data_IF_690585484263
#
_entry.id   IF_690585484263
#
_cell.length_a   1.000
_cell.length_b   1.000
_cell.length_c   1.000
_cell.angle_alpha   90.00
_cell.angle_beta   90.00
_cell.angle_gamma   90.00
#
_symmetry.space_group_name_H-M   'P 1'
#
loop_
_entity.id
_entity.type
_entity.pdbx_description
1 polymer ?
#
# COMPACT_ATOMS: atom_id res chain seq x y z
N UNK A 1 49.91 4.84 5.54
CA UNK A 1 49.91 3.38 5.18
C UNK A 1 49.15 2.98 6.16
N UNK A 2 48.12 2.52 5.60
CA UNK A 2 47.25 1.21 6.74
C UNK A 2 47.58 0.22 6.44
N UNK A 3 48.03 -1.05 7.47
CA UNK A 3 48.16 -2.05 7.61
C UNK A 3 46.90 -3.14 7.88
N UNK A 4 46.46 -3.36 6.32
CA UNK A 4 45.57 -4.26 5.80
C UNK A 4 46.15 -5.70 6.62
N UNK A 5 45.53 -5.67 8.02
CA UNK A 5 45.72 -6.79 8.48
C UNK A 5 45.60 -8.11 7.76
N UNK A 6 45.92 -9.48 7.00
CA UNK A 6 45.35 -10.26 6.16
C UNK A 6 44.04 -10.74 6.37
N UNK A 7 42.74 -11.21 5.90
CA UNK A 7 42.02 -11.83 6.51
C UNK A 7 42.47 -13.65 7.14
N UNK A 8 43.30 -14.23 6.88
CA UNK A 8 43.65 -14.80 7.14
C UNK A 8 44.51 -15.02 8.83
N UNK A 9 44.83 -13.96 9.73
CA UNK A 9 45.32 -13.66 10.96
C UNK A 9 43.45 -13.80 11.61
N UNK A 10 42.79 -13.12 11.34
CA UNK A 10 41.43 -13.57 11.51
C UNK A 10 40.65 -14.96 12.65
N UNK A 11 41.36 -15.94 12.13
CA UNK A 11 41.19 -17.05 11.79
C UNK A 11 41.72 -18.17 13.60
N UNK A 12 42.55 -17.23 14.05
CA UNK A 12 43.13 -17.77 14.97
C UNK A 12 42.38 -18.47 16.27
N UNK A 13 41.04 -17.41 16.61
CA UNK A 13 40.15 -17.64 17.25
C UNK A 13 38.86 -18.86 16.77
N UNK A 14 38.76 -20.07 17.31
CA UNK A 14 37.71 -20.88 16.72
C UNK A 14 35.99 -19.97 17.24
N UNK A 15 35.53 -20.52 15.96
CA UNK A 15 33.75 -20.07 15.74
C UNK A 15 33.01 -19.12 16.74
N UNK A 16 33.71 -18.14 16.65
CA UNK A 16 33.50 -16.47 17.36
C UNK A 16 32.16 -15.89 17.04
N UNK A 17 32.22 -15.92 15.18
CA UNK A 17 30.93 -15.23 14.62
C UNK A 17 29.80 -15.97 14.83
N UNK A 18 29.67 -17.35 14.80
CA UNK A 18 28.36 -18.27 14.68
C UNK A 18 28.03 -18.44 16.48
N UNK A 19 29.14 -18.02 17.57
CA UNK A 19 28.66 -17.91 18.55
C UNK A 19 28.00 -16.49 18.80
N UNK A 20 28.54 -15.34 18.44
CA UNK A 20 27.85 -14.20 18.21
C UNK A 20 26.32 -13.74 17.52
N UNK A 21 26.48 -14.29 16.28
CA UNK A 21 25.09 -14.86 16.15
C UNK A 21 24.14 -15.42 16.71
N UNK A 22 24.38 -16.65 17.50
CA UNK A 22 23.30 -17.45 18.32
C UNK A 22 23.10 -16.41 19.30
N UNK A 23 24.23 -15.52 20.14
CA UNK A 23 23.88 -14.80 21.08
C UNK A 23 22.87 -13.79 21.31
N UNK A 24 23.19 -12.73 19.49
CA UNK A 24 21.93 -12.23 18.91
C UNK A 24 20.63 -12.46 18.56
N UNK A 25 20.47 -13.89 18.06
CA UNK A 25 19.42 -14.44 17.88
C UNK A 25 18.43 -14.69 18.89
N UNK A 26 19.20 -15.40 19.99
CA UNK A 26 18.45 -15.90 21.16
C UNK A 26 18.25 -14.29 21.93
N UNK A 27 18.80 -13.11 21.64
CA UNK A 27 18.68 -12.14 22.47
C UNK A 27 19.29 -12.23 23.93
N UNK A 28 20.75 -13.00 24.14
CA UNK A 28 21.15 -12.83 25.77
C UNK A 28 21.99 -11.62 25.08
N UNK A 29 21.38 -10.44 25.80
CA UNK A 29 22.42 -9.26 25.62
C UNK A 29 23.55 -9.49 26.36
N UNK A 30 23.19 -9.58 28.03
CA UNK A 30 24.46 -9.70 29.05
C UNK A 30 25.71 -10.39 28.72
N UNK A 31 25.48 -11.69 28.08
CA UNK A 31 26.70 -12.40 27.54
C UNK A 31 27.18 -11.92 26.16
N UNK A 32 26.44 -11.62 25.27
CA UNK A 32 26.67 -10.42 23.98
C UNK A 32 27.96 -9.31 24.65
N UNK A 33 27.16 -8.43 25.34
CA UNK A 33 28.11 -7.65 26.23
C UNK A 33 29.61 -8.13 26.09
N UNK A 34 29.27 -9.31 27.56
CA UNK A 34 30.70 -9.71 28.28
C UNK A 34 31.75 -10.26 27.18
N UNK A 35 30.96 -11.24 26.20
CA UNK A 35 31.63 -11.57 24.92
C UNK A 35 32.95 -10.23 24.07
N UNK A 36 31.56 -9.59 23.62
CA UNK A 36 32.55 -8.38 23.17
C UNK A 36 33.54 -7.58 23.75
N UNK A 37 33.40 -7.23 25.16
CA UNK A 37 34.54 -6.43 26.33
C UNK A 37 35.70 -7.74 26.10
N UNK A 38 35.42 -9.08 25.82
CA UNK A 38 36.71 -9.88 25.88
C UNK A 38 37.10 -9.85 24.53
N UNK A 39 36.94 -9.86 23.29
CA UNK A 39 37.73 -9.57 22.09
C UNK A 39 38.26 -8.38 22.61
N UNK A 40 39.79 -8.93 21.24
CA UNK A 40 40.59 -7.60 21.09
C UNK A 40 40.16 -6.77 19.38
N UNK A 41 39.37 -7.60 18.69
CA UNK A 41 39.47 -6.68 17.77
C UNK A 41 37.62 -6.71 17.61
N UNK A 42 36.87 -6.61 18.22
CA UNK A 42 35.47 -6.37 18.14
C UNK A 42 34.58 -5.90 16.95
N UNK A 43 35.03 -4.74 16.37
CA UNK A 43 34.62 -4.04 15.57
C UNK A 43 34.93 -4.84 14.05
N UNK A 44 35.62 -6.13 13.89
CA UNK A 44 36.03 -6.76 12.60
C UNK A 44 34.55 -7.42 13.01
N UNK A 45 34.18 -7.90 13.47
CA UNK A 45 32.84 -9.08 14.23
C UNK A 45 31.66 -8.09 13.60
N UNK A 46 31.50 -6.97 14.30
CA UNK A 46 30.55 -6.41 13.81
C UNK A 46 30.07 -5.63 12.51
N UNK A 47 30.87 -5.07 11.84
CA UNK A 47 31.19 -4.79 10.49
C UNK A 47 31.14 -6.01 9.52
N UNK A 48 31.64 -7.28 10.15
CA UNK A 48 31.71 -8.15 8.63
C UNK A 48 30.55 -8.50 8.34
N UNK A 49 30.30 -9.07 6.86
CA UNK A 49 29.25 -8.86 5.84
C UNK A 49 29.00 -10.35 5.51
N UNK A 50 29.84 -11.11 5.60
CA UNK A 50 30.25 -12.37 5.08
C UNK A 50 31.38 -13.25 6.13
N UNK A 51 30.83 -14.60 6.38
CA UNK A 51 31.44 -15.26 7.33
C UNK A 51 32.08 -17.02 6.93
N UNK A 52 32.83 -17.10 6.80
CA UNK A 52 33.25 -18.28 5.88
C UNK A 52 33.17 -18.62 4.36
N UNK A 53 32.74 -17.32 3.83
CA UNK A 53 32.55 -17.31 2.53
C UNK A 53 31.44 -17.01 1.97
N UNK A 54 30.26 -17.50 3.21
CA UNK A 54 29.17 -17.21 2.70
C UNK A 54 28.39 -16.06 3.29
N UNK A 55 27.71 -15.26 2.49
CA UNK A 55 26.98 -13.95 2.54
C UNK A 55 25.76 -14.14 3.51
N UNK A 56 25.55 -13.18 4.93
CA UNK A 56 25.11 -13.37 6.18
C UNK A 56 24.64 -12.32 6.44
N UNK A 57 23.48 -12.30 6.93
CA UNK A 57 23.00 -10.32 7.63
C UNK A 57 23.86 -10.40 8.64
N UNK A 58 24.31 -9.27 8.82
CA UNK A 58 24.82 -8.50 9.84
C UNK A 58 24.23 -9.01 11.07
N UNK A 59 25.42 -9.19 12.61
CA UNK A 59 25.14 -9.08 13.70
C UNK A 59 23.40 -7.98 13.46
N UNK A 60 23.69 -6.61 13.22
CA UNK A 60 23.08 -5.49 13.30
C UNK A 60 21.34 -5.95 13.30
N UNK A 61 21.19 -6.30 11.61
CA UNK A 61 20.98 -6.88 10.55
C UNK A 61 19.49 -7.87 11.61
N UNK A 62 20.41 -8.55 11.75
CA UNK A 62 19.46 -10.30 13.08
C UNK A 62 18.85 -9.09 14.22
N UNK A 63 19.79 -8.61 14.58
CA UNK A 63 18.72 -7.69 15.82
C UNK A 63 17.34 -6.98 15.44
N UNK A 64 18.43 -5.99 14.55
CA UNK A 64 16.92 -5.33 13.47
C UNK A 64 15.63 -6.11 13.12
N UNK A 65 16.24 -7.20 12.67
CA UNK A 65 15.04 -8.14 12.21
C UNK A 65 13.30 -8.89 13.25
N UNK A 66 14.51 -8.64 14.36
CA UNK A 66 13.36 -9.29 15.59
C UNK A 66 13.39 -8.62 16.57
N UNK A 67 13.92 -6.81 16.50
CA UNK A 67 13.03 -6.05 17.26
C UNK A 67 14.05 -6.07 18.32
N UNK A 68 15.26 -6.41 18.65
CA UNK A 68 16.55 -6.73 19.72
C UNK A 68 17.06 -5.07 19.87
N UNK A 69 16.31 -4.10 20.81
CA UNK A 69 16.55 -2.43 20.89
C UNK A 69 17.84 -3.01 21.92
N UNK A 70 18.07 -3.64 22.95
CA UNK A 70 19.04 -3.63 23.56
C UNK A 70 20.54 -4.24 22.94
N UNK A 71 20.14 -5.56 21.96
CA UNK A 71 20.87 -5.91 21.36
C UNK A 71 21.55 -4.52 20.53
N UNK A 72 20.95 -3.72 19.66
CA UNK A 72 21.35 -3.03 19.18
C UNK A 72 22.39 -1.97 19.75
N UNK A 73 21.51 -1.18 20.99
CA UNK A 73 22.56 -0.44 21.52
C UNK A 73 23.82 -0.91 22.07
N UNK A 74 23.84 -2.40 21.93
CA UNK A 74 25.51 -2.81 23.12
C UNK A 74 26.07 -3.04 21.72
N UNK A 75 25.55 -3.31 20.27
CA UNK A 75 26.31 -3.42 18.97
C UNK A 75 26.54 -2.52 18.83
N UNK A 76 26.62 -0.98 19.40
CA UNK A 76 26.54 0.57 18.80
C UNK A 76 27.24 0.94 19.76
N UNK A 77 27.36 0.69 21.11
CA UNK A 77 28.21 1.02 22.34
C UNK A 77 29.74 0.26 22.00
N UNK A 78 29.73 -0.80 21.30
CA UNK A 78 30.83 -1.32 21.10
C UNK A 78 31.61 -1.28 19.85
N UNK A 79 30.72 -0.20 18.76
CA UNK A 79 31.46 0.22 17.64
C UNK A 79 31.54 1.73 17.50
N UNK A 80 32.99 2.00 17.48
CA UNK A 80 33.06 3.30 17.35
C UNK A 80 32.89 4.20 16.73
N UNK A 81 32.03 5.46 16.62
CA UNK A 81 31.79 6.31 16.16
C UNK A 81 32.15 6.94 14.33
N UNK A 82 33.56 6.20 14.30
CA UNK A 82 34.26 6.13 12.93
C UNK A 82 33.59 5.11 11.63
N UNK A 83 33.18 4.01 12.82
CA UNK A 83 33.03 2.86 11.48
C UNK A 83 31.42 2.45 11.79
N UNK A 84 30.53 3.42 12.79
CA UNK A 84 29.25 3.43 12.32
C UNK A 84 28.74 3.10 11.22
N UNK A 85 29.28 4.07 10.41
CA UNK A 85 28.26 3.98 8.70
C UNK A 85 28.58 2.37 8.28
N UNK A 86 30.19 1.53 8.48
CA UNK A 86 29.82 0.78 8.16
C UNK A 86 29.27 -0.60 8.93
N UNK A 87 29.08 -0.23 9.74
CA UNK A 87 27.86 -0.82 10.85
C UNK A 87 26.41 -0.91 10.03
N UNK A 88 26.28 -0.08 9.40
CA UNK A 88 25.09 0.40 8.47
C UNK A 88 24.67 0.29 7.36
N UNK A 89 25.66 -0.28 6.61
CA UNK A 89 25.83 -0.55 5.24
C UNK A 89 24.61 -1.80 5.04
N UNK A 90 24.45 -1.72 3.71
CA UNK A 90 23.84 -3.00 3.04
C UNK A 90 24.80 -3.96 3.01
N UNK A 91 23.72 -5.42 2.90
CA UNK A 91 24.03 -6.74 3.07
C UNK A 91 23.76 -7.05 1.96
N UNK A 92 23.57 -7.82 0.88
CA UNK A 92 23.65 -8.69 -0.40
C UNK A 92 23.41 -9.76 0.50
N UNK A 93 21.86 -10.23 0.05
CA UNK A 93 21.60 -11.86 0.64
C UNK A 93 21.58 -12.85 -0.87
N UNK A 94 22.27 -13.79 -0.89
CA UNK A 94 22.85 -14.37 -1.70
C UNK A 94 21.91 -15.99 -1.40
N UNK A 95 20.66 -16.18 -1.56
CA UNK A 95 20.05 -17.25 -2.26
C UNK A 95 18.58 -17.90 -2.03
N UNK A 96 17.81 -17.76 -2.90
CA UNK A 96 16.43 -18.04 -2.98
C UNK A 96 15.45 -17.20 -3.30
N UNK A 97 15.69 -15.78 -2.26
CA UNK A 97 14.56 -14.66 -2.85
C UNK A 97 14.75 -13.24 -2.24
N UNK A 98 14.95 -13.05 -2.76
CA UNK A 98 15.82 -10.64 -2.82
C UNK A 98 16.84 -10.53 -2.57
N UNK A 99 16.94 -9.92 -4.26
CA UNK A 99 18.62 -9.76 -5.22
C UNK A 99 17.96 -8.18 -4.60
N UNK A 100 18.52 -7.84 -3.53
CA UNK A 100 18.39 -6.15 -3.16
C UNK A 100 19.12 -6.31 -1.68
N UNK A 101 20.28 -5.91 -1.76
CA UNK A 101 20.98 -5.20 0.34
C UNK A 101 19.54 -4.75 0.84
N UNK A 102 19.33 -5.15 2.31
CA UNK A 102 18.55 -4.60 2.76
C UNK A 102 19.53 -3.64 4.03
N UNK A 103 19.07 -2.61 4.90
CA UNK A 103 19.49 -1.89 5.98
C UNK A 103 19.01 -2.51 6.78
N UNK A 104 19.77 -2.54 8.49
CA UNK A 104 19.04 -2.63 8.98
C UNK A 104 17.84 -1.87 9.80
N UNK A 105 18.00 -0.88 9.31
CA UNK A 105 16.76 0.35 9.43
C UNK A 105 15.33 -0.25 8.38
N UNK A 106 15.50 -0.76 7.33
CA UNK A 106 14.83 -1.38 6.39
C UNK A 106 14.32 -3.11 7.16
N UNK A 107 15.33 -3.67 7.50
CA UNK A 107 14.40 -4.73 8.51
C UNK A 107 13.37 -4.30 9.96
N UNK A 108 14.26 -3.32 10.38
CA UNK A 108 13.53 -2.86 11.40
C UNK A 108 12.24 -2.90 11.36
N UNK A 109 11.79 -2.25 10.11
CA UNK A 109 10.79 -1.81 9.47
C UNK A 109 9.95 -2.37 9.30
N UNK A 110 10.33 -3.53 8.26
CA UNK A 110 9.66 -4.51 7.64
C UNK A 110 9.11 -5.68 8.57
N UNK A 111 9.59 -5.80 9.61
CA UNK A 111 9.08 -6.72 10.77
C UNK A 111 8.06 -6.05 11.41
N UNK A 112 8.13 -4.34 11.46
CA UNK A 112 6.92 -3.04 12.45
C UNK A 112 7.47 -3.16 13.38
N UNK A 113 9.23 -3.25 14.00
CA UNK A 113 10.31 -2.72 15.25
C UNK A 113 10.06 -1.00 15.38
N UNK A 114 8.54 -0.56 15.66
CA UNK A 114 9.24 1.11 15.47
C UNK A 114 10.01 1.60 16.65
N UNK A 115 9.83 1.03 17.99
CA UNK A 115 10.66 1.71 18.77
C UNK A 115 12.30 1.63 18.55
N UNK A 116 12.68 0.82 17.68
CA UNK A 116 14.14 0.07 17.17
C UNK A 116 14.39 1.06 16.15
N UNK A 117 13.26 1.43 14.86
CA UNK A 117 13.43 2.18 14.04
C UNK A 117 13.60 3.58 14.64
N UNK A 118 12.76 3.83 15.65
CA UNK A 118 13.16 5.36 15.61
C UNK A 118 14.51 5.23 16.40
N UNK A 119 15.17 4.35 17.34
CA UNK A 119 16.51 4.27 18.41
C UNK A 119 17.37 4.50 17.31
N UNK A 120 17.27 3.24 15.67
CA UNK A 120 18.22 3.58 14.81
C UNK A 120 18.41 4.81 14.21
N UNK A 121 17.37 5.58 14.39
CA UNK A 121 17.57 6.86 12.98
C UNK A 121 18.23 8.06 14.25
N UNK A 122 17.55 8.02 15.57
CA UNK A 122 18.30 8.71 16.52
C UNK A 122 19.59 8.88 17.03
N UNK A 123 20.07 7.18 16.39
CA UNK A 123 21.61 7.04 16.36
C UNK A 123 22.26 7.46 15.59
N UNK A 124 22.06 8.44 14.67
CA UNK A 124 22.52 9.25 14.02
C UNK A 124 23.33 8.88 12.65
N UNK A 125 22.82 8.06 11.86
CA UNK A 125 22.99 8.15 10.56
C UNK A 125 22.71 6.51 9.99
N UNK A 126 21.47 6.02 9.89
CA UNK A 126 20.54 4.60 8.94
C UNK A 126 20.76 6.17 8.07
N UNK A 127 20.77 5.29 6.49
CA UNK A 127 20.61 5.79 5.07
C UNK A 127 19.12 5.74 5.06
N UNK A 128 18.23 6.41 5.29
CA UNK A 128 16.75 6.88 5.10
C UNK A 128 16.28 6.90 3.52
N UNK A 129 17.12 7.02 2.55
CA UNK A 129 16.89 7.63 1.14
C UNK A 129 18.16 7.00 0.30
N UNK A 130 18.31 5.67 0.50
CA UNK A 130 19.17 4.41 0.16
C UNK A 130 18.53 4.38 -1.31
N UNK A 131 18.89 5.64 -2.38
CA UNK A 131 18.36 5.66 -3.73
C UNK A 131 19.20 5.12 -4.73
N UNK A 132 20.42 3.70 -4.35
CA UNK A 132 21.04 3.42 -4.98
C UNK A 132 20.63 2.88 -5.94
N UNK A 133 21.09 1.82 -7.62
CA UNK A 133 20.13 1.88 -8.59
C UNK A 133 19.66 0.44 -8.78
N UNK A 134 20.08 -0.53 -7.62
CA UNK A 134 19.87 -1.78 -7.15
C UNK A 134 18.22 -2.67 -7.46
N UNK A 135 17.71 -1.62 -7.84
CA UNK A 135 16.18 -2.08 -8.07
C UNK A 135 15.32 -2.45 -6.97
N UNK A 136 15.56 -2.38 -5.94
CA UNK A 136 14.53 -2.98 -4.75
C UNK A 136 14.82 -1.99 -3.33
N UNK A 137 15.22 -0.46 -3.64
CA UNK A 137 14.58 0.35 -2.93
C UNK A 137 13.32 0.49 -2.80
N UNK A 138 13.10 -0.38 -1.79
CA UNK A 138 11.43 -0.32 -0.92
C UNK A 138 11.61 1.40 -0.57
N UNK A 139 10.91 2.40 -0.40
CA UNK A 139 11.22 3.52 0.22
C UNK A 139 10.28 3.51 1.77
N UNK A 140 11.08 3.02 2.51
CA UNK A 140 10.60 2.80 3.78
C UNK A 140 9.35 3.90 4.57
N UNK A 141 9.19 4.81 3.79
CA UNK A 141 7.57 5.39 3.92
C UNK A 141 6.71 4.62 3.49
N UNK A 142 6.92 3.40 2.04
CA UNK A 142 5.97 3.22 0.81
C UNK A 142 5.24 1.37 2.76
N UNK A 143 7.02 1.19 2.86
CA UNK A 143 7.07 0.28 3.55
C UNK A 143 6.05 0.14 5.42
N UNK A 144 6.25 1.61 5.45
CA UNK A 144 5.59 2.37 6.79
C UNK A 144 3.95 1.76 6.65
N UNK A 145 3.18 2.64 5.24
CA UNK A 145 2.35 3.09 5.27
C UNK A 145 1.70 1.67 5.11
N UNK A 146 2.31 0.50 4.05
CA UNK A 146 1.76 -0.48 3.74
C UNK A 146 0.91 -1.65 4.74
N UNK A 147 2.28 -1.29 6.13
CA UNK A 147 1.61 -1.88 7.48
C UNK A 147 0.90 -0.75 8.38
N UNK A 148 0.71 0.13 7.99
CA UNK A 148 -0.22 1.77 8.81
C UNK A 148 0.58 1.58 9.58
N UNK A 149 1.60 1.52 10.09
CA UNK A 149 2.67 2.79 10.85
C UNK A 149 2.81 3.83 10.98
N UNK A 150 1.61 4.56 11.31
CA UNK A 150 1.65 5.58 11.27
C UNK A 150 2.58 6.77 11.75
N UNK A 151 3.18 5.94 12.86
CA UNK A 151 3.90 6.93 14.09
C UNK A 151 5.43 6.65 13.18
N UNK A 152 5.70 6.08 12.50
CA UNK A 152 7.16 6.18 11.31
C UNK A 152 6.60 6.99 10.13
N UNK A 153 5.44 7.13 9.71
CA UNK A 153 5.31 7.94 8.61
C UNK A 153 5.47 9.22 8.91
N UNK A 154 5.36 9.55 10.04
CA UNK A 154 4.78 11.27 10.85
C UNK A 154 6.30 11.39 10.61
N UNK A 155 6.93 10.12 11.73
CA UNK A 155 8.58 10.97 11.76
C UNK A 155 9.19 11.11 10.82
N UNK A 156 9.48 9.92 9.55
CA UNK A 156 9.96 10.40 8.35
C UNK A 156 9.39 11.67 7.50
N UNK A 157 8.21 11.73 7.41
CA UNK A 157 7.48 13.41 6.69
C UNK A 157 8.43 14.54 7.57
N UNK A 158 7.74 14.50 8.95
CA UNK A 158 8.33 15.55 9.72
C UNK A 158 9.46 16.46 9.82
N UNK A 159 10.64 15.07 9.80
CA UNK A 159 11.97 15.01 9.86
C UNK A 159 12.63 15.34 8.67
N UNK A 160 11.43 15.81 7.41
CA UNK A 160 12.11 15.96 5.79
C UNK A 160 13.16 14.64 5.50
N UNK A 161 12.93 13.07 6.29
CA UNK A 161 13.72 12.16 5.57
C UNK A 161 13.38 11.41 4.86
N UNK A 162 11.75 11.77 4.30
CA UNK A 162 11.55 11.25 2.50
C UNK A 162 10.65 11.63 2.07
N UNK A 163 10.51 11.26 0.65
CA UNK A 163 9.53 12.07 -0.61
C UNK A 163 8.33 11.47 -0.08
N UNK A 164 7.19 12.60 -0.16
CA UNK A 164 5.84 12.08 0.36
C UNK A 164 5.24 10.99 -0.69
N UNK A 165 6.12 11.55 -1.90
CA UNK A 165 5.21 11.41 -3.57
C UNK A 165 6.41 10.13 -4.17
N UNK A 166 7.43 9.84 -3.07
CA UNK A 166 8.36 9.03 -3.63
C UNK A 166 7.42 7.39 -4.30
N UNK A 167 8.25 7.16 -5.18
CA UNK A 167 7.18 5.64 -5.21
C UNK A 167 8.46 4.73 -5.84
N UNK A 168 8.46 3.24 -5.10
CA UNK A 168 9.02 2.39 -5.58
C UNK A 168 10.20 2.26 -6.84
N UNK A 169 11.02 2.16 -6.59
CA UNK A 169 12.08 1.95 -7.89
C UNK A 169 12.31 0.89 -8.71
N UNK A 170 11.28 -0.19 -8.65
CA UNK A 170 10.85 -1.70 -9.23
C UNK A 170 9.58 -1.11 -10.68
N UNK A 171 10.34 -1.56 -11.83
CA UNK A 171 9.17 -1.49 -13.30
C UNK A 171 8.03 -1.67 -13.16
N UNK A 172 7.56 -2.75 -11.83
CA UNK A 172 6.42 -3.27 -12.19
C UNK A 172 5.53 -2.96 -11.37
N UNK A 173 5.64 -2.13 -10.33
CA UNK A 173 4.93 -1.43 -9.25
C UNK A 173 5.04 -0.05 -8.70
N UNK A 174 5.19 1.22 -9.83
CA UNK A 174 5.06 2.19 -9.31
C UNK A 174 4.24 2.86 -8.44
N UNK A 175 4.27 2.42 -7.27
CA UNK A 175 2.87 2.85 -6.26
C UNK A 175 3.80 3.86 -5.47
N UNK A 176 2.66 5.05 -4.59
CA UNK A 176 3.01 5.77 -3.63
C UNK A 176 2.62 5.32 -2.09
N UNK A 177 3.03 5.76 -1.61
CA UNK A 177 2.02 5.42 0.17
C UNK A 177 0.98 5.52 0.03
N UNK A 178 0.31 6.57 -0.63
CA UNK A 178 -1.12 7.02 -0.70
C UNK A 178 -2.06 5.88 -1.32
N UNK A 179 -1.24 5.09 -2.47
CA UNK A 179 -1.90 4.13 -3.39
C UNK A 179 -2.09 2.84 -2.09
N UNK A 180 -1.00 2.44 -1.42
CA UNK A 180 -0.95 1.32 -0.71
C UNK A 180 -1.96 1.53 0.48
N UNK A 181 -1.87 3.13 0.65
CA UNK A 181 -2.88 3.51 2.47
C UNK A 181 -4.38 2.82 2.05
N UNK A 182 -4.25 3.50 0.82
CA UNK A 182 -5.87 3.49 0.07
C UNK A 182 -6.84 2.00 -0.30
N UNK A 183 -5.52 1.02 -0.81
CA UNK A 183 -5.88 -0.12 -1.17
C UNK A 183 -5.72 -1.27 0.35
N UNK A 184 -5.61 -0.58 1.27
CA UNK A 184 -5.52 -1.23 2.91
C UNK A 184 -6.57 -0.68 2.92
N UNK A 185 -6.72 0.13 2.99
CA UNK A 185 -8.03 0.97 3.67
C UNK A 185 -8.05 1.62 4.65
N UNK A 186 -6.74 2.37 5.06
CA UNK A 186 -6.31 2.88 6.28
C UNK A 186 -6.42 4.25 6.11
N UNK A 187 -7.76 4.68 6.57
CA UNK A 187 -8.54 6.29 6.75
C UNK A 187 -7.39 7.20 7.99
N UNK A 188 -6.63 6.83 8.59
CA UNK A 188 -6.39 8.02 8.91
C UNK A 188 -4.63 7.96 8.54
N UNK A 189 -4.16 6.78 8.08
CA UNK A 189 -2.94 6.94 7.50
C UNK A 189 -3.71 8.24 5.97
N UNK A 190 -4.71 7.58 5.25
CA UNK A 190 -4.79 8.49 3.92
C UNK A 190 -4.99 10.13 4.71
N UNK A 191 -6.00 10.02 5.76
CA UNK A 191 -5.70 11.75 6.09
C UNK A 191 -4.79 12.44 6.25
N UNK A 192 -3.58 11.66 6.60
CA UNK A 192 -2.63 12.66 7.22
C UNK A 192 -1.54 11.90 5.83
N UNK A 193 -1.56 11.67 5.06
CA UNK A 193 -0.91 11.40 3.60
C UNK A 193 -1.32 12.73 2.79
N UNK A 194 -2.13 12.59 2.85
CA UNK A 194 -3.18 13.86 2.02
C UNK A 194 -3.07 15.77 2.63
N UNK A 195 -3.00 15.58 3.84
CA UNK A 195 -2.64 16.59 4.44
C UNK A 195 -1.08 17.29 4.47
N UNK A 196 -0.11 16.22 4.11
CA UNK A 196 0.93 16.49 3.81
C UNK A 196 1.22 16.91 2.41
N UNK A 197 0.38 16.57 1.62
CA UNK A 197 0.76 17.17 0.18
C UNK A 197 0.85 15.71 -0.77
N UNK A 198 0.07 14.45 -0.28
CA UNK A 198 0.50 13.37 -1.17
C UNK A 198 -0.34 13.69 -2.42
N UNK A 199 0.12 13.14 -3.73
CA UNK A 199 -0.78 13.70 -5.06
C UNK A 199 -1.98 12.16 -4.88
N UNK A 200 -3.30 12.61 -4.98
CA UNK A 200 -4.35 12.15 -4.78
C UNK A 200 -4.31 11.68 -5.77
N UNK A 201 -4.08 11.63 -7.44
CA UNK A 201 -4.46 11.33 -8.51
C UNK A 201 -3.08 11.00 -8.95
N UNK A 202 -1.95 10.61 -8.59
CA UNK A 202 -1.06 9.82 -9.11
C UNK A 202 -1.30 8.28 -9.16
N UNK A 203 -0.91 8.21 -10.45
CA UNK A 203 -1.73 6.76 -11.19
C UNK A 203 -0.12 6.06 -11.53
N UNK A 204 0.02 5.13 -10.61
CA UNK A 204 0.85 3.94 -11.53
C UNK A 204 0.97 3.12 -12.64
N UNK A 205 1.73 2.64 -13.50
CA UNK A 205 2.10 1.98 -14.21
C UNK A 205 2.22 0.20 -13.87
N UNK A 206 1.54 -0.47 -13.23
CA UNK A 206 1.67 -1.69 -12.30
C UNK A 206 0.71 -2.57 -13.92
N UNK A 207 1.84 -4.01 -13.80
CA UNK A 207 2.04 -4.66 -15.15
C UNK A 207 0.94 -5.48 -14.09
N UNK A 208 0.30 -5.89 -13.25
CA UNK A 208 -0.51 -6.41 -12.57
C UNK A 208 -1.57 -6.07 -12.07
N UNK A 209 -1.96 -4.45 -11.76
CA UNK A 209 -2.88 -3.60 -11.50
C UNK A 209 -3.12 -2.56 -12.46
N UNK A 210 -4.46 -2.80 -13.24
CA UNK A 210 -4.75 -2.11 -13.92
C UNK A 210 -4.73 -0.17 -14.34
N UNK A 211 -3.82 0.14 -13.84
CA UNK A 211 -3.24 1.99 -13.48
C UNK A 211 -3.71 2.32 -12.20
N UNK A 212 -3.70 1.93 -10.86
CA UNK A 212 -4.22 2.50 -10.04
C UNK A 212 -4.25 3.77 -9.46
N UNK A 213 -4.98 4.55 -9.80
CA UNK A 213 -4.99 5.86 -8.53
C UNK A 213 -5.33 5.23 -7.34
N UNK A 214 -5.35 6.21 -6.12
CA UNK A 214 -5.29 5.92 -4.90
C UNK A 214 -7.10 5.67 -4.75
N UNK A 215 -8.30 6.09 -5.63
CA UNK A 215 -9.20 5.86 -5.79
C UNK A 215 -9.63 4.67 -6.33
N UNK A 216 -9.37 4.34 -7.46
CA UNK A 216 -9.42 3.04 -7.80
C UNK A 216 -8.99 2.07 -6.84
N UNK A 217 -8.32 1.98 -6.40
CA UNK A 217 -7.15 1.09 -5.26
C UNK A 217 -8.20 0.92 -4.39
N UNK A 218 -9.27 1.86 -3.53
CA UNK A 218 -10.16 1.86 -2.61
C UNK A 218 -11.27 1.31 -3.21
N UNK A 219 -11.63 1.56 -4.31
CA UNK A 219 -12.72 1.08 -5.48
C UNK A 219 -13.01 -0.63 -5.37
N UNK A 220 -11.56 -0.86 -5.87
CA UNK A 220 -11.27 -2.24 -5.87
C UNK A 220 -10.97 -2.95 -4.85
N UNK A 221 -11.40 -2.43 -3.94
CA UNK A 221 -11.24 -3.03 -2.25
C UNK A 221 -12.31 -2.96 -1.54
N UNK A 222 -13.62 -2.20 -2.02
CA UNK A 222 -14.75 -2.00 -1.43
C UNK A 222 -14.66 -1.23 -0.45
N UNK A 223 -13.88 -0.70 0.32
CA UNK A 223 -13.38 0.58 1.25
C UNK A 223 -14.15 1.60 1.30
N UNK A 224 -15.28 1.72 1.61
CA UNK A 224 -16.15 2.72 1.24
C UNK A 224 -15.72 4.18 1.97
N UNK A 225 -15.16 3.60 3.22
CA UNK A 225 -14.88 4.81 3.89
C UNK A 225 -13.41 5.58 3.12
N UNK A 226 -12.45 4.98 2.82
CA UNK A 226 -11.22 5.48 1.92
C UNK A 226 -11.86 5.99 0.92
N UNK A 227 -12.91 5.92 0.32
CA UNK A 227 -13.71 6.09 -0.79
C UNK A 227 -13.75 7.38 -0.70
N UNK A 228 -14.85 7.75 0.52
CA UNK A 228 -15.23 8.54 0.75
C UNK A 228 -14.06 9.52 1.35
N UNK A 229 -13.68 9.40 1.75
CA UNK A 229 -12.28 10.27 2.29
C UNK A 229 -11.79 10.64 0.98
N UNK A 230 -11.16 9.98 -0.31
CA UNK A 230 -10.42 10.27 -0.99
C UNK A 230 -11.15 11.59 -2.05
N UNK A 231 -12.57 11.26 -2.24
CA UNK A 231 -13.41 11.72 -3.02
C UNK A 231 -14.26 13.25 -2.14
N UNK A 232 -14.21 13.35 -1.07
CA UNK A 232 -13.95 14.54 -0.43
C UNK A 232 -13.05 15.18 -0.39
N UNK A 233 -11.59 14.72 -0.61
CA UNK A 233 -10.32 15.77 -0.91
C UNK A 233 -10.40 15.60 -2.18
N UNK A 234 -11.64 15.77 -3.58
CA UNK A 234 -11.38 16.00 -4.63
C UNK A 234 -10.46 15.25 -5.59
N UNK A 235 -10.32 14.24 -5.37
CA UNK A 235 -10.05 12.90 -6.44
C UNK A 235 -10.54 12.81 -7.30
N UNK A 236 -9.73 12.45 -9.03
CA UNK A 236 -10.52 12.39 -10.01
C UNK A 236 -11.41 11.01 -9.68
N UNK A 237 -12.90 11.32 -10.20
CA UNK A 237 -13.32 9.83 -10.04
C UNK A 237 -13.80 9.45 -11.47
N UNK A 238 -13.15 10.33 -12.86
CA UNK A 238 -13.84 10.30 -14.08
C UNK A 238 -12.54 9.54 -14.40
N UNK A 239 -11.52 8.74 -13.90
CA UNK A 239 -11.24 7.73 -13.72
C UNK A 239 -11.16 6.21 -14.41
N UNK A 240 -10.81 5.86 -15.45
CA UNK A 240 -10.91 4.34 -15.86
C UNK A 240 -10.10 3.60 -15.46
N UNK A 241 -10.45 2.32 -15.15
CA UNK A 241 -9.65 0.95 -15.39
C UNK A 241 -9.24 0.88 -16.77
N UNK A 242 -8.15 0.25 -17.11
CA UNK A 242 -7.36 0.05 -18.03
C UNK A 242 -8.20 -0.98 -19.03
N UNK A 243 -9.41 -1.64 -18.35
CA UNK A 243 -10.35 -2.70 -19.31
C UNK A 243 -11.38 -1.64 -19.69
N UNK A 244 -11.56 -0.20 -19.57
CA UNK A 244 -12.61 1.04 -20.10
C UNK A 244 -13.58 0.80 -19.01
N UNK A 245 -13.82 0.18 -17.50
CA UNK A 245 -14.44 0.16 -16.88
C UNK A 245 -14.45 1.30 -15.87
N UNK A 246 -15.85 1.81 -15.41
CA UNK A 246 -16.05 3.30 -14.68
C UNK A 246 -16.17 2.52 -13.20
N UNK A 247 -15.68 4.17 -11.75
CA UNK A 247 -15.47 3.27 -10.83
C UNK A 247 -16.97 2.85 -10.40
N UNK A 248 -18.00 3.19 -10.84
CA UNK A 248 -19.75 2.69 -10.67
C UNK A 248 -19.48 1.16 -10.78
N UNK A 249 -19.10 1.17 -12.61
CA UNK A 249 -18.88 -0.43 -13.04
C UNK A 249 -18.01 -1.64 -12.28
N UNK A 250 -17.18 -0.78 -11.93
CA UNK A 250 -15.93 -2.28 -10.68
C UNK A 250 -16.39 -2.15 -9.71
N UNK A 251 -17.39 -1.22 -9.02
CA UNK A 251 -17.88 -1.66 -7.54
C UNK A 251 -19.25 -2.63 -7.79
N UNK A 252 -20.11 -2.30 -8.90
CA UNK A 252 -20.97 -3.30 -9.53
C UNK A 252 -20.71 -4.57 -9.61
N UNK A 253 -19.73 -4.57 -10.32
CA UNK A 253 -18.78 -6.01 -10.46
C UNK A 253 -18.66 -6.89 -9.38
N UNK A 254 -18.21 -6.26 -8.24
CA UNK A 254 -17.50 -6.51 -6.74
C UNK A 254 -18.68 -6.74 -5.86
N UNK A 255 -19.54 -5.88 -6.30
CA UNK A 255 -20.60 -6.27 -5.36
C UNK A 255 -20.55 -5.23 -3.88
N UNK A 256 -19.80 -4.24 -4.35
CA UNK A 256 -19.12 -3.01 -3.07
C UNK A 256 -20.83 -2.23 -2.95
N UNK A 257 -22.07 -2.79 -2.76
CA UNK A 257 -22.99 -2.20 -2.65
C UNK A 257 -23.06 -0.69 -1.94
N UNK A 258 -22.27 -0.54 -0.69
CA UNK A 258 -22.33 0.60 0.57
C UNK A 258 -21.91 1.71 -0.75
N UNK A 259 -20.13 1.40 -1.43
CA UNK A 259 -19.46 2.05 -2.51
C UNK A 259 -20.40 2.77 -4.15
N UNK A 260 -20.97 1.56 -3.90
CA UNK A 260 -22.34 2.04 -4.88
C UNK A 260 -23.35 3.11 -4.95
N UNK A 261 -23.67 2.50 -3.28
CA UNK A 261 -24.71 3.58 -2.85
C UNK A 261 -24.05 4.59 -2.63
N UNK A 262 -22.79 4.99 -2.00
CA UNK A 262 -21.91 6.15 -2.18
C UNK A 262 -21.47 7.24 -3.43
N UNK A 263 -21.45 6.62 -4.76
CA UNK A 263 -20.79 6.88 -5.79
C UNK A 263 -22.33 7.14 -6.38
N UNK A 264 -23.01 6.84 -6.06
CA UNK A 264 -24.97 7.51 -6.68
C UNK A 264 -25.22 8.41 -6.51
N UNK A 265 -24.94 8.56 -5.01
CA UNK A 265 -25.66 9.55 -4.27
C UNK A 265 -24.70 11.02 -4.11
N UNK A 266 -23.41 10.79 -4.88
CA UNK A 266 -22.36 11.59 -5.42
C UNK A 266 -22.42 12.30 -6.75
N UNK A 267 -23.55 11.81 -7.24
CA UNK A 267 -23.96 11.57 -8.95
C UNK A 267 -22.46 10.98 -9.77
N UNK A 268 -21.36 10.27 -9.24
CA UNK A 268 -20.23 9.82 -9.80
C UNK A 268 -20.64 8.41 -10.49
N UNK A 269 -20.52 8.66 -11.85
CA UNK A 269 -21.32 7.58 -12.58
C UNK A 269 -22.73 7.54 -12.94
N UNK A 270 -23.31 6.74 -14.20
CA UNK A 270 -24.77 7.09 -14.37
C UNK A 270 -25.10 5.55 -13.76
N UNK A 271 -26.84 5.85 -13.38
CA UNK A 271 -27.70 4.30 -13.21
C UNK A 271 -27.06 3.04 -14.97
N UNK A 272 -26.76 3.93 -15.77
CA UNK A 272 -26.90 3.03 -16.99
C UNK A 272 -25.40 2.13 -16.86
N UNK A 273 -24.54 2.71 -16.98
CA UNK A 273 -23.00 2.03 -15.98
C UNK A 273 -23.54 1.28 -14.93
N UNK A 274 -24.21 1.43 -14.24
CA UNK A 274 -24.52 0.02 -13.00
C UNK A 274 -25.82 -0.58 -13.43
N UNK A 275 -26.21 -0.58 -14.67
CA UNK A 275 -27.16 -1.72 -15.29
C UNK A 275 -26.62 -2.23 -16.19
N UNK A 276 -25.43 -1.47 -16.71
CA UNK A 276 -24.41 -2.18 -17.76
C UNK A 276 -23.83 -3.42 -17.21
N UNK A 277 -23.27 -2.73 -15.74
CA UNK A 277 -22.20 -3.58 -14.53
C UNK A 277 -23.09 -5.05 -14.28
N UNK A 278 -24.36 -4.86 -14.16
CA UNK A 278 -25.19 -5.82 -14.02
C UNK A 278 -25.08 -6.54 -14.99
N UNK A 279 -25.76 -6.13 -16.44
CA UNK A 279 -25.96 -7.02 -17.22
C UNK A 279 -24.29 -7.75 -17.92
N UNK A 280 -23.29 -7.37 -17.19
CA UNK A 280 -21.73 -7.88 -17.69
C UNK A 280 -21.48 -9.44 -16.75
N UNK A 281 -22.02 -9.26 -15.55
CA UNK A 281 -22.50 -10.09 -14.36
C UNK A 281 -23.92 -11.25 -15.01
N UNK A 282 -24.53 -10.72 -15.65
CA UNK A 282 -25.76 -12.09 -16.47
C UNK A 282 -24.70 -12.54 -17.46
N UNK A 283 -24.10 -12.15 -18.43
CA UNK A 283 -23.11 -12.77 -19.57
C UNK A 283 -22.44 -13.75 -19.49
N UNK A 284 -21.34 -13.19 -18.17
CA UNK A 284 -20.33 -13.81 -17.53
C UNK A 284 -20.90 -15.29 -16.13
N UNK A 285 -22.68 -15.45 -15.82
CA UNK A 285 -22.62 -15.79 -15.08
C UNK A 285 -22.60 -17.41 -15.56
N UNK A 286 -21.59 -18.41 -14.71
CA UNK A 286 -21.78 -19.72 -14.80
C UNK A 286 -22.36 -20.58 -13.47
N UNK A 287 -22.91 -19.27 -12.78
CA UNK A 287 -23.97 -19.85 -11.48
C UNK A 287 -24.91 -19.10 -10.73
N UNK A 288 -25.48 -20.13 -10.30
CA UNK A 288 -27.24 -18.81 -9.50
C UNK A 288 -26.60 -17.93 -8.84
N UNK A 289 -25.74 -18.20 -7.99
CA UNK A 289 -24.88 -17.26 -7.43
C UNK A 289 -24.68 -15.59 -8.05
N UNK A 290 -24.11 -15.72 -9.45
CA UNK A 290 -24.00 -14.69 -9.93
C UNK A 290 -25.57 -14.11 -10.47
N UNK A 291 -26.11 -14.84 -10.79
CA UNK A 291 -27.08 -14.67 -11.53
C UNK A 291 -27.89 -13.53 -10.55
N UNK A 292 -27.96 -14.41 -8.73
CA UNK A 292 -29.03 -13.49 -7.80
C UNK A 292 -28.09 -12.38 -7.50
N UNK A 293 -26.66 -11.95 -7.85
CA UNK A 293 -25.92 -10.59 -7.70
C UNK A 293 -26.57 -9.62 -9.03
N UNK A 294 -26.68 -10.25 -10.31
CA UNK A 294 -26.53 -9.12 -10.84
C UNK A 294 -28.29 -8.82 -11.13
N UNK A 295 -29.51 -9.58 -10.40
CA UNK A 295 -30.40 -9.16 -9.65
C UNK A 295 -30.28 -8.17 -8.60
N UNK A 296 -29.72 -8.37 -7.49
CA UNK A 296 -29.55 -7.40 -6.74
C UNK A 296 -29.06 -5.69 -7.20
N UNK A 297 -28.21 -6.39 -8.08
CA UNK A 297 -27.38 -4.83 -8.43
C UNK A 297 -28.77 -4.03 -9.43
N UNK A 298 -29.43 -4.59 -10.47
CA UNK A 298 -30.98 -4.46 -11.14
C UNK A 298 -31.82 -3.70 -10.01
N UNK A 299 -32.05 -4.60 -9.54
CA UNK A 299 -33.02 -3.89 -8.06
C UNK A 299 -32.43 -2.62 -7.52
N UNK A 300 -31.21 -2.41 -7.41
CA UNK A 300 -30.64 -1.22 -6.51
C UNK A 300 -30.34 -0.46 -8.14
N UNK A 301 -30.33 -0.63 -8.57
CA UNK A 301 -30.36 0.77 -10.31
C UNK A 301 -32.20 1.21 -10.53
N UNK A 302 -33.26 0.21 -10.18
CA UNK A 302 -34.38 0.40 -10.48
C UNK A 302 -34.75 1.65 -8.97
N UNK A 303 -34.21 1.00 -7.64
CA UNK A 303 -34.48 2.03 -6.86
C UNK A 303 -34.03 3.71 -7.25
N UNK A 304 -32.76 3.50 -7.90
CA UNK A 304 -32.15 5.17 -8.32
C UNK A 304 -32.87 5.61 -9.09
N UNK A 305 -33.13 4.95 -9.86
CA UNK A 305 -34.11 5.50 -10.99
C UNK A 305 -35.62 5.87 -10.51
N UNK A 306 -35.93 5.71 -10.02
CA UNK A 306 -37.56 5.93 -9.14
C UNK A 306 -37.27 7.21 -8.47
N UNK A 307 -36.16 7.53 -7.85
CA UNK A 307 -35.45 8.79 -7.15
C UNK A 307 -35.19 9.73 -7.73
N UNK A 308 -34.76 9.66 -9.25
CA UNK A 308 -34.36 10.62 -9.75
C UNK A 308 -35.28 11.34 -10.43
N UNK A 309 -36.12 10.07 -11.06
CA UNK A 309 -37.61 10.68 -12.05
C UNK A 309 -38.32 11.47 -10.81
N UNK A 310 -38.44 10.54 -9.63
CA UNK A 310 -39.12 11.44 -8.76
C UNK A 310 -38.86 13.41 -8.41
N UNK A 311 -37.52 13.43 -8.26
CA UNK A 311 -36.48 14.38 -7.86
C UNK A 311 -36.85 15.43 -9.32
N UNK A 312 -36.64 14.98 -10.04
CA UNK A 312 -37.30 15.61 -11.37
C UNK A 312 -38.57 16.49 -11.52
N UNK A 313 -39.40 15.61 -11.08
CA UNK A 313 -40.96 15.66 -10.76
C UNK A 313 -41.11 17.54 -10.13
N UNK A 314 -40.55 16.98 -8.89
CA UNK A 314 -40.26 17.90 -7.72
C UNK A 314 -39.41 19.24 -8.01
N UNK A 315 -38.25 18.82 -9.34
CA UNK A 315 -37.36 20.21 -9.23
C UNK A 315 -37.96 20.81 -10.57
N UNK A 316 -39.11 20.75 -11.07
CA UNK A 316 -39.62 21.29 -12.60
C UNK A 316 -39.89 23.12 -11.75
N UNK A 317 -39.68 24.08 -12.19
CA UNK A 317 -40.20 25.15 -11.56
C UNK A 317 -41.78 25.31 -12.12
N UNK A 318 -42.36 25.49 -11.09
CA UNK A 318 -44.19 25.66 -11.56
C UNK A 318 -44.34 27.07 -12.42
N UNK A 319 -43.83 27.01 -13.46
CA UNK A 319 -44.27 27.89 -14.63
C UNK A 319 -44.32 27.91 -16.06
N UNK A 320 -45.37 27.35 -16.38
CA UNK A 320 -46.45 27.63 -17.77
C UNK A 320 -45.71 26.47 -19.02
N UNK A 321 -46.64 25.29 -19.22
CA UNK A 321 -47.04 24.91 -19.76
C UNK A 321 -46.01 25.78 -21.59
N UNK A 322 -46.21 24.50 -22.95
CA UNK A 322 -46.93 24.23 -23.81
C UNK A 322 -46.22 22.91 -24.56
N UNK A 323 -46.49 22.45 -25.30
CA UNK A 323 -46.64 21.01 -26.21
C UNK A 323 -45.03 20.13 -26.69
N UNK A 324 -44.58 19.32 -25.55
CA UNK A 324 -44.58 18.35 -26.50
C UNK A 324 -44.24 17.17 -25.59
N UNK A 325 -45.73 15.91 -25.24
CA UNK A 325 -45.59 15.11 -24.47
C UNK A 325 -44.90 14.90 -22.83
N UNK A 326 -45.51 15.51 -22.01
CA UNK A 326 -44.67 14.88 -20.62
C UNK A 326 -45.56 13.70 -20.39
N UNK A 327 -45.32 12.95 -19.13
CA UNK A 327 -45.73 11.77 -18.25
C UNK A 327 -46.14 12.43 -17.40
N UNK A 328 -47.73 12.20 -17.67
CA UNK A 328 -48.34 12.39 -16.07
C UNK A 328 -48.74 11.40 -15.16
N UNK A 329 -48.52 9.99 -15.59
CA UNK A 329 -48.75 9.09 -14.70
C UNK A 329 -47.95 7.78 -15.00
N UNK A 330 -48.08 7.30 -13.83
CA UNK A 330 -47.24 5.66 -13.70
C UNK A 330 -47.27 4.82 -14.99
N UNK A 331 -48.50 5.02 -15.31
CA UNK A 331 -48.81 3.91 -16.42
C UNK A 331 -48.04 4.28 -17.98
N UNK A 332 -47.93 5.72 -17.86
CA UNK A 332 -46.93 6.29 -18.74
C UNK A 332 -45.52 5.90 -18.97
N UNK A 333 -44.61 5.77 -18.19
CA UNK A 333 -43.59 4.85 -17.96
C UNK A 333 -43.59 3.60 -18.44
N UNK A 334 -44.30 3.24 -18.26
CA UNK A 334 -44.60 1.44 -18.73
C UNK A 334 -44.30 1.64 -20.31
N UNK A 335 -44.87 3.00 -20.85
CA UNK A 335 -45.13 2.89 -22.45
C UNK A 335 -43.55 3.42 -22.81
N UNK A 336 -42.51 3.73 -21.98
CA UNK A 336 -41.64 4.21 -22.92
C UNK A 336 -40.47 2.82 -22.68
N UNK A 337 -40.92 2.15 -23.24
CA UNK A 337 -40.40 0.94 -23.35
C UNK A 337 -39.37 0.39 -24.69
N UNK A 338 -39.24 1.53 -25.58
CA UNK A 338 -38.56 1.26 -26.87
C UNK A 338 -37.41 1.72 -26.73
N UNK A 339 -36.88 1.78 -25.37
CA UNK A 339 -35.04 1.44 -25.46
C UNK A 339 -34.91 0.13 -25.78
N UNK A 340 -34.39 -0.18 -26.54
CA UNK A 340 -33.86 -1.34 -27.52
C UNK A 340 -32.58 -2.55 -26.67
N UNK A 341 -32.18 -1.77 -25.50
CA UNK A 341 -31.21 -1.72 -24.37
C UNK A 341 -32.28 -2.62 -23.32
N UNK A 342 -33.11 -2.01 -22.71
CA UNK A 342 -34.13 -2.09 -22.03
C UNK A 342 -34.74 -3.34 -21.93
N UNK A 343 -35.21 -3.60 -23.30
CA UNK A 343 -36.44 -5.20 -23.53
C UNK A 343 -35.05 -6.28 -22.92
N UNK A 344 -34.14 -6.40 -23.46
CA UNK A 344 -32.80 -7.68 -23.06
C UNK A 344 -32.50 -7.55 -21.42
N UNK A 345 -32.80 -6.71 -20.86
CA UNK A 345 -32.86 -6.51 -19.18
C UNK A 345 -34.10 -6.77 -18.50
N UNK A 346 -35.47 -6.39 -19.23
CA UNK A 346 -36.72 -7.16 -18.35
C UNK A 346 -36.46 -8.47 -18.81
N UNK A 347 -36.18 -8.91 -20.11
CA UNK A 347 -36.14 -10.19 -20.47
C UNK A 347 -35.40 -11.26 -19.59
N UNK A 348 -33.87 -10.77 -18.90
CA UNK A 348 -33.42 -11.55 -18.00
C UNK A 348 -34.15 -11.70 -16.86
N UNK A 349 -34.86 -10.69 -16.03
CA UNK A 349 -35.32 -10.62 -14.63
C UNK A 349 -36.83 -11.54 -14.99
N UNK A 350 -37.43 -11.82 -15.92
CA UNK A 350 -38.58 -12.89 -16.02
C UNK A 350 -37.59 -14.41 -15.99
#
# INVERSE_FOLDING_TARGET
MDEVVPIDSLYNDEYVPEELYALVQNNLVDQLSDRLDSLTHPIEYLTAVSWHGEEKLSLLMVAALNGYEDTVRILFAHCPPQYQIELKRRVAVSEGYLIGGMTALQCACYRAHFTLAKTLIDMGGADINNDNDDHIGYPLLIQASEHNRLDIVRFLIENGYSDINKTQSNDQDRCTALIWAAFKGYTTMIEYLLEKGADINYSCKSGAMLAPTPITCAVLRGNVAAVQLLCDADADTSVKFTDGKTLLMAAAERKYFDVIEFLLNRSIGTIDELELGACSLVTASSSIKQLHQALELLTLATKYRVSTQTLKVFMQPTVAYDYHQECQTVDELDAIKDDHDRMWIETALI
#
